data_IF_800769965365
#
_entry.id   IF_800769965365
#
_cell.length_a   1.000
_cell.length_b   1.000
_cell.length_c   1.000
_cell.angle_alpha   90.00
_cell.angle_beta   90.00
_cell.angle_gamma   90.00
#
_symmetry.space_group_name_H-M   'P 1'
#
loop_
_entity.id
_entity.type
_entity.pdbx_description
1 polymer ?
#
# COMPACT_ATOMS: atom_id res chain seq x y z
N UNK A 1 -26.95 -38.96 29.39
CA UNK A 1 -26.81 -37.34 29.63
C UNK A 1 -25.72 -36.85 29.44
N UNK A 2 -24.25 -37.55 29.57
CA UNK A 2 -23.38 -36.76 29.92
C UNK A 2 -22.25 -36.83 28.30
N UNK A 3 -22.88 -37.74 27.48
CA UNK A 3 -22.42 -37.16 26.11
C UNK A 3 -22.70 -36.24 25.34
N UNK A 4 -23.91 -35.47 25.12
CA UNK A 4 -24.63 -34.05 24.53
C UNK A 4 -24.16 -32.70 25.92
N UNK A 5 -23.76 -32.72 27.07
CA UNK A 5 -23.02 -32.20 27.06
C UNK A 5 -21.36 -31.01 26.65
N UNK A 6 -20.71 -32.85 26.89
CA UNK A 6 -19.41 -32.45 26.23
C UNK A 6 -19.74 -31.88 24.77
N UNK A 7 -20.73 -32.71 23.71
CA UNK A 7 -20.58 -32.19 22.09
C UNK A 7 -20.59 -30.46 22.33
N UNK A 8 -22.00 -29.78 23.13
CA UNK A 8 -22.39 -28.83 22.98
C UNK A 8 -21.22 -28.05 24.01
N UNK A 9 -20.07 -27.99 24.59
CA UNK A 9 -19.08 -27.68 24.90
C UNK A 9 -17.85 -27.60 23.96
N UNK A 10 -17.27 -28.54 23.86
CA UNK A 10 -16.45 -28.39 22.38
C UNK A 10 -17.09 -27.33 21.13
N UNK A 11 -18.10 -27.40 20.90
CA UNK A 11 -18.72 -26.43 20.01
C UNK A 11 -18.10 -24.66 20.11
N UNK A 12 -18.15 -24.19 21.85
CA UNK A 12 -17.77 -23.45 22.09
C UNK A 12 -16.22 -22.37 21.86
N UNK A 13 -15.22 -23.47 22.27
CA UNK A 13 -13.90 -23.21 22.38
C UNK A 13 -13.81 -23.11 20.73
N UNK A 14 -14.56 -23.41 19.71
CA UNK A 14 -13.91 -24.37 18.42
C UNK A 14 -14.87 -22.63 17.80
N UNK A 15 -16.13 -22.88 18.11
CA UNK A 15 -16.62 -21.14 17.68
C UNK A 15 -16.41 -19.98 17.91
N UNK A 16 -15.59 -19.75 18.95
CA UNK A 16 -14.84 -18.74 19.68
C UNK A 16 -13.38 -18.48 18.86
N UNK A 17 -12.79 -19.34 18.52
CA UNK A 17 -11.66 -19.80 17.55
C UNK A 17 -12.16 -19.13 16.28
N UNK A 18 -13.64 -20.08 15.38
CA UNK A 18 -13.42 -19.41 14.49
C UNK A 18 -13.70 -18.18 14.09
N UNK A 19 -14.60 -17.37 15.43
CA UNK A 19 -14.84 -16.10 15.55
C UNK A 19 -13.63 -15.14 14.96
N UNK A 20 -12.82 -15.76 16.07
CA UNK A 20 -10.77 -15.17 16.05
C UNK A 20 -10.44 -15.30 14.70
N UNK A 21 -10.32 -16.60 14.26
CA UNK A 21 -9.81 -16.27 13.00
C UNK A 21 -10.40 -15.64 11.62
N UNK A 22 -11.50 -15.58 11.65
CA UNK A 22 -12.04 -14.31 11.07
C UNK A 22 -11.84 -13.29 11.49
N UNK A 23 -11.38 -13.19 12.47
CA UNK A 23 -11.70 -11.88 13.36
C UNK A 23 -10.18 -10.80 12.33
N UNK A 24 -8.83 -11.81 12.50
CA UNK A 24 -7.83 -11.74 12.55
C UNK A 24 -7.45 -11.37 11.01
N UNK A 25 -8.10 -12.61 10.44
CA UNK A 25 -8.12 -12.19 8.42
C UNK A 25 -8.95 -10.68 8.52
N UNK A 26 -9.89 -10.21 9.08
CA UNK A 26 -10.60 -9.21 8.44
C UNK A 26 -9.60 -7.88 9.18
N UNK A 27 -8.83 -7.90 10.24
CA UNK A 27 -7.84 -7.30 10.12
C UNK A 27 -6.67 -6.98 9.89
N UNK A 28 -5.90 -8.51 9.34
CA UNK A 28 -4.73 -8.67 8.93
C UNK A 28 -5.08 -8.42 7.46
N UNK A 29 -6.04 -8.69 6.68
CA UNK A 29 -6.08 -8.59 5.14
C UNK A 29 -7.52 -7.98 4.93
N UNK A 30 -8.40 -8.07 4.92
CA UNK A 30 -9.85 -7.46 4.86
C UNK A 30 -10.26 -5.51 5.33
N UNK A 31 -9.34 -5.19 6.23
CA UNK A 31 -9.64 -4.04 6.79
C UNK A 31 -8.26 -3.31 6.30
N UNK A 32 -7.17 -3.65 6.06
CA UNK A 32 -6.13 -3.04 5.79
C UNK A 32 -5.89 -2.40 3.95
N UNK A 33 -5.82 -0.97 4.38
CA UNK A 33 -5.80 -0.20 2.85
C UNK A 33 -4.74 -0.80 2.01
N UNK A 34 -4.94 -1.06 0.74
CA UNK A 34 -3.92 -1.60 -0.23
C UNK A 34 -2.33 -0.91 -0.04
N UNK A 35 -1.87 -1.61 0.51
CA UNK A 35 0.36 -1.31 0.72
C UNK A 35 0.36 -2.37 -0.27
N UNK A 36 1.25 -1.84 -1.48
CA UNK A 36 1.99 -2.57 -2.02
C UNK A 36 3.64 -2.14 -1.71
N UNK A 37 4.46 -3.03 -1.27
CA UNK A 37 5.70 -3.68 -1.22
C UNK A 37 5.96 -4.95 -2.16
N UNK A 38 7.25 -4.83 -2.76
CA UNK A 38 7.90 -6.13 -3.22
C UNK A 38 7.73 -7.17 -2.48
N UNK A 39 7.86 -8.18 -2.76
CA UNK A 39 7.86 -9.22 -1.57
C UNK A 39 9.43 -9.39 -1.42
N UNK A 40 9.75 -9.25 0.22
CA UNK A 40 10.97 -9.52 0.50
C UNK A 40 11.23 -10.45 1.24
N UNK A 41 11.85 -11.46 0.66
CA UNK A 41 12.25 -13.10 1.24
C UNK A 41 13.42 -12.79 1.93
N UNK A 42 14.25 -12.20 2.37
CA UNK A 42 15.38 -12.11 3.22
C UNK A 42 14.54 -12.33 4.87
N UNK A 43 15.73 -13.39 4.92
CA UNK A 43 15.11 -14.37 6.53
C UNK A 43 15.52 -13.39 7.50
N UNK A 44 14.77 -13.31 8.42
CA UNK A 44 14.79 -12.46 9.13
C UNK A 44 16.02 -10.68 9.71
N UNK A 45 15.24 -10.30 8.58
CA UNK A 45 15.46 -8.89 7.94
C UNK A 45 14.42 -7.88 9.52
N UNK A 46 13.40 -7.99 9.86
CA UNK A 46 12.68 -7.30 10.00
C UNK A 46 13.09 -7.30 11.47
N UNK A 47 13.89 -8.77 12.26
CA UNK A 47 14.52 -8.45 13.32
C UNK A 47 16.10 -8.15 13.21
N UNK A 48 16.71 -8.08 12.40
CA UNK A 48 17.85 -7.42 11.97
C UNK A 48 17.75 -5.79 12.41
N UNK A 49 16.87 -5.57 11.52
CA UNK A 49 16.73 -3.76 11.87
C UNK A 49 15.68 -3.68 13.09
N UNK A 50 15.16 -3.90 13.85
CA UNK A 50 14.80 -3.98 15.26
C UNK A 50 15.89 -3.69 16.14
N UNK A 51 16.76 -4.53 16.16
CA UNK A 51 18.35 -4.89 16.68
C UNK A 51 18.95 -3.95 16.06
N UNK A 52 19.06 -3.49 15.31
CA UNK A 52 19.74 -1.92 14.97
C UNK A 52 19.18 -0.56 15.38
N UNK A 53 18.06 -0.47 16.33
CA UNK A 53 17.41 0.25 16.80
C UNK A 53 16.07 1.05 16.29
N UNK A 54 16.00 0.33 15.27
CA UNK A 54 14.36 0.54 14.75
C UNK A 54 13.14 -0.13 16.08
N UNK A 55 12.29 1.03 16.18
CA UNK A 55 11.23 0.77 16.85
C UNK A 55 10.32 0.63 16.56
N UNK A 56 9.55 0.95 15.80
CA UNK A 56 8.55 0.86 14.53
C UNK A 56 8.33 -0.23 14.14
N UNK A 57 9.52 -1.27 13.30
CA UNK A 57 9.34 -2.73 13.55
C UNK A 57 9.54 -3.78 14.47
N UNK A 58 10.48 -2.70 15.54
CA UNK A 58 9.75 -3.56 16.62
C UNK A 58 7.99 -4.15 17.26
N UNK A 59 7.94 -3.21 16.95
CA UNK A 59 6.25 -2.84 17.70
C UNK A 59 5.51 -3.98 16.60
N UNK A 60 5.45 -3.63 15.39
CA UNK A 60 4.89 -4.58 14.31
C UNK A 60 5.53 -6.10 14.67
N UNK A 61 6.60 -6.52 14.65
CA UNK A 61 6.99 -7.85 15.20
C UNK A 61 6.01 -7.96 16.86
N UNK A 62 6.19 -7.43 17.66
CA UNK A 62 5.70 -7.48 18.57
C UNK A 62 4.16 -7.99 18.38
N UNK A 63 3.37 -6.97 17.48
CA UNK A 63 2.21 -6.92 17.45
C UNK A 63 1.79 -8.34 16.71
N UNK A 64 2.10 -8.92 15.96
CA UNK A 64 2.73 -10.04 15.09
C UNK A 64 2.34 -11.25 16.53
N UNK A 65 3.35 -11.13 17.17
CA UNK A 65 3.77 -12.38 18.31
C UNK A 65 2.23 -12.00 19.25
N UNK A 66 1.50 -10.67 20.05
CA UNK A 66 0.57 -10.57 20.47
C UNK A 66 -0.31 -10.94 19.93
N UNK A 67 -0.49 -10.92 18.37
CA UNK A 67 -1.94 -11.44 17.99
C UNK A 67 -2.12 -13.10 17.77
N UNK A 68 -1.11 -13.42 17.89
CA UNK A 68 -1.45 -14.99 17.43
C UNK A 68 -1.22 -16.10 18.98
N UNK A 69 -1.49 -15.01 19.88
CA UNK A 69 -1.06 -15.43 21.88
C UNK A 69 -3.10 -15.99 21.58
N UNK A 70 -4.28 -15.46 21.37
CA UNK A 70 -5.31 -15.47 21.69
C UNK A 70 -5.69 -17.35 20.79
N UNK A 71 -5.46 -16.99 20.02
CA UNK A 71 -5.22 -18.45 18.80
C UNK A 71 -4.80 -19.44 19.59
N UNK A 72 -3.20 -19.47 19.82
CA UNK A 72 -2.67 -20.70 20.51
C UNK A 72 -3.59 -21.08 22.12
N UNK A 73 -3.82 -20.24 22.63
CA UNK A 73 -4.84 -20.48 23.90
C UNK A 73 -6.15 -21.23 23.71
N UNK A 74 -6.93 -20.29 22.38
CA UNK A 74 -7.83 -21.59 22.48
C UNK A 74 -7.64 -22.48 21.55
N UNK A 75 -6.77 -23.11 20.31
CA UNK A 75 -6.52 -24.34 19.79
C UNK A 75 -6.40 -25.12 21.49
N UNK A 76 -5.35 -25.04 21.93
CA UNK A 76 -5.04 -25.45 23.16
C UNK A 76 -6.33 -25.82 24.51
N UNK A 77 -7.04 -25.36 24.62
CA UNK A 77 -9.07 -25.45 25.13
C UNK A 77 -9.59 -25.93 24.26
N UNK A 78 -9.82 -25.93 22.64
CA UNK A 78 -9.99 -26.72 22.14
C UNK A 78 -9.81 -28.28 22.52
N UNK A 79 -8.63 -28.53 22.06
CA UNK A 79 -8.04 -30.00 22.16
C UNK A 79 -7.70 -30.80 23.84
N UNK A 80 -7.91 -30.07 24.67
CA UNK A 80 -8.11 -30.50 25.89
C UNK A 80 -8.79 -31.33 26.60
N UNK A 81 -10.04 -31.38 25.81
CA UNK A 81 -11.24 -31.76 26.21
C UNK A 81 -11.31 -33.49 25.15
N UNK A 82 -10.18 -33.26 24.04
CA UNK A 82 -10.20 -34.39 23.13
C UNK A 82 -9.07 -36.02 23.86
N UNK A 83 -8.60 -35.46 25.24
CA UNK A 83 -7.83 -36.19 25.68
C UNK A 83 -5.47 -36.27 24.97
N UNK A 84 -6.14 -35.19 24.59
CA UNK A 84 -4.46 -35.24 23.73
C UNK A 84 -3.82 -35.11 24.72
N UNK A 85 -2.62 -35.68 23.87
CA UNK A 85 -1.18 -35.27 25.01
C UNK A 85 -0.57 -34.15 24.64
N UNK A 86 0.49 -33.64 25.95
CA UNK A 86 0.72 -32.34 25.69
C UNK A 86 2.05 -32.57 24.28
N UNK A 87 2.65 -33.16 24.02
CA UNK A 87 3.25 -33.59 22.61
C UNK A 87 2.35 -33.22 21.43
N UNK A 88 0.81 -34.03 21.19
CA UNK A 88 -0.27 -33.69 20.03
C UNK A 88 -0.53 -32.48 20.34
N UNK A 89 -0.73 -31.93 21.25
CA UNK A 89 -0.93 -30.02 21.69
C UNK A 89 -0.46 -29.28 20.87
N UNK A 90 0.81 -29.39 21.38
CA UNK A 90 2.40 -28.67 20.81
C UNK A 90 1.86 -28.51 19.43
N UNK A 91 2.23 -29.76 18.52
CA UNK A 91 2.25 -30.05 17.35
C UNK A 91 1.31 -29.82 16.13
N UNK A 92 -0.16 -29.87 17.06
CA UNK A 92 -1.19 -29.16 16.62
C UNK A 92 -1.43 -27.73 16.80
N UNK A 93 -0.88 -26.80 17.93
CA UNK A 93 -0.79 -25.40 17.69
C UNK A 93 0.20 -24.90 16.83
N UNK A 94 1.46 -25.43 16.60
CA UNK A 94 2.62 -24.94 15.72
C UNK A 94 2.25 -25.30 14.43
N UNK A 95 1.34 -26.46 13.85
CA UNK A 95 0.81 -26.62 12.24
C UNK A 95 -0.46 -25.61 11.94
N UNK A 96 -1.22 -25.19 13.09
CA UNK A 96 -2.03 -24.66 12.79
C UNK A 96 -1.53 -23.37 12.57
N UNK A 97 -0.84 -22.81 13.63
CA UNK A 97 -0.27 -21.15 13.68
C UNK A 97 0.48 -21.13 12.34
N UNK A 98 1.09 -21.93 12.14
CA UNK A 98 2.07 -22.01 10.62
C UNK A 98 1.03 -21.65 9.38
N UNK A 99 0.07 -22.41 9.29
CA UNK A 99 -1.29 -22.87 8.43
C UNK A 99 -1.83 -21.47 8.13
N UNK A 100 -2.15 -21.19 9.33
CA UNK A 100 -3.00 -19.66 9.53
C UNK A 100 -2.60 -18.29 9.16
N UNK A 101 -1.08 -18.18 9.28
CA UNK A 101 -0.15 -17.56 9.16
C UNK A 101 0.51 -17.84 7.64
N UNK A 102 0.91 -18.79 7.23
CA UNK A 102 0.91 -18.62 5.52
C UNK A 102 -0.25 -18.53 4.76
N UNK A 103 -1.62 -18.67 5.25
CA UNK A 103 -2.84 -18.07 4.72
C UNK A 103 -3.26 -16.56 4.36
N UNK A 104 -2.55 -16.11 6.10
CA UNK A 104 -2.25 -14.19 6.03
C UNK A 104 -1.34 -13.71 4.73
N UNK A 105 -0.19 -14.56 5.39
CA UNK A 105 0.48 -14.04 4.20
C UNK A 105 0.37 -13.95 2.56
N UNK A 106 -0.30 -15.28 2.35
CA UNK A 106 -0.71 -15.62 1.23
C UNK A 106 -1.67 -14.64 0.29
N UNK A 107 -2.49 -14.73 1.21
CA UNK A 107 -3.61 -13.65 1.28
C UNK A 107 -3.15 -12.32 0.99
N UNK A 108 -2.24 -11.72 1.65
CA UNK A 108 -1.78 -10.36 1.57
C UNK A 108 -1.04 -10.11 0.28
N UNK A 109 -0.28 -11.41 0.01
CA UNK A 109 0.28 -11.17 -1.00
C UNK A 109 -0.60 -10.91 -2.61
N UNK A 110 -1.40 -12.20 -2.62
CA UNK A 110 -2.25 -12.08 -3.76
C UNK A 110 -3.42 -10.90 -3.72
N UNK A 111 -3.85 -10.57 -2.64
CA UNK A 111 -4.28 -9.53 -2.42
C UNK A 111 -3.71 -7.89 -2.41
N UNK A 112 -2.52 -7.98 -2.60
CA UNK A 112 -1.69 -6.89 -2.59
C UNK A 112 -1.94 -5.84 -1.57
N UNK A 113 -2.18 -6.97 -0.37
CA UNK A 113 -1.93 -5.58 0.84
C UNK A 113 -0.74 -5.76 2.17
N UNK A 114 0.06 -6.25 1.72
CA UNK A 114 1.25 -6.57 2.57
C UNK A 114 2.41 -7.34 1.79
N UNK A 115 3.48 -7.48 2.44
CA UNK A 115 4.54 -8.26 2.10
C UNK A 115 4.39 -9.53 2.58
N UNK A 116 4.68 -10.76 1.83
CA UNK A 116 4.96 -11.69 2.48
C UNK A 116 6.46 -12.14 3.17
N UNK A 117 5.97 -12.59 4.49
CA UNK A 117 7.41 -12.12 5.49
C UNK A 117 7.75 -13.42 6.24
N UNK A 118 8.60 -14.08 5.64
CA UNK A 118 8.99 -15.40 6.89
C UNK A 118 9.00 -14.84 8.18
N UNK A 119 9.57 -13.78 8.78
CA UNK A 119 9.54 -13.18 9.89
C UNK A 119 8.31 -13.04 10.88
N UNK A 120 6.77 -12.99 10.37
CA UNK A 120 5.38 -12.70 10.51
C UNK A 120 5.43 -14.32 10.62
N UNK A 121 5.61 -15.18 9.52
CA UNK A 121 5.49 -16.93 10.29
C UNK A 121 5.92 -17.01 11.20
N UNK A 122 6.91 -16.75 11.96
CA UNK A 122 8.00 -16.81 13.04
C UNK A 122 7.24 -15.91 13.99
N UNK A 123 7.00 -14.79 14.23
CA UNK A 123 6.64 -14.04 14.67
C UNK A 123 4.88 -14.61 15.75
N UNK A 124 4.01 -15.16 14.85
CA UNK A 124 2.91 -15.29 14.41
C UNK A 124 2.72 -17.29 15.47
N UNK A 125 4.03 -17.95 15.04
CA UNK A 125 4.05 -19.05 15.34
C UNK A 125 4.57 -18.78 17.41
N UNK A 126 5.53 -17.89 17.13
CA UNK A 126 6.07 -18.00 18.44
C UNK A 126 4.83 -17.13 19.29
N UNK A 127 3.85 -15.92 19.29
CA UNK A 127 3.12 -15.71 19.91
C UNK A 127 2.33 -17.03 20.45
N UNK A 128 1.85 -18.00 19.09
CA UNK A 128 0.67 -19.06 19.47
C UNK A 128 1.34 -20.06 20.73
N UNK A 129 2.94 -20.20 20.37
CA UNK A 129 3.38 -20.91 21.77
C UNK A 129 3.33 -20.31 23.28
N UNK A 130 3.28 -18.72 22.95
CA UNK A 130 2.74 -17.94 24.48
C UNK A 130 1.66 -18.79 24.89
N UNK A 131 0.15 -18.27 23.46
CA UNK A 131 -0.97 -18.78 24.02
C UNK A 131 -0.96 -20.19 24.90
N UNK A 132 -0.35 -21.19 23.90
CA UNK A 132 -0.44 -22.48 24.50
C UNK A 132 0.23 -22.86 26.25
N UNK A 133 1.22 -21.75 26.81
CA UNK A 133 1.70 -21.70 27.75
C UNK A 133 1.06 -21.34 28.52
N UNK A 134 0.45 -19.95 28.29
CA UNK A 134 -0.45 -19.63 29.51
C UNK A 134 -1.60 -20.30 29.60
N UNK A 135 -2.02 -21.24 28.36
CA UNK A 135 -3.06 -22.10 29.01
C UNK A 135 -2.59 -23.31 29.62
N UNK A 136 -1.67 -23.69 29.48
CA UNK A 136 -0.82 -24.53 30.42
C UNK A 136 -1.12 -24.13 32.09
N UNK A 137 -0.87 -22.92 32.51
CA UNK A 137 -0.18 -22.46 33.41
C UNK A 137 -1.74 -22.34 34.20
N UNK A 138 -2.27 -21.72 33.38
CA UNK A 138 -4.10 -21.86 33.70
C UNK A 138 -4.22 -22.97 34.48
N UNK A 139 -3.90 -24.16 33.26
CA UNK A 139 -5.02 -25.23 33.81
C UNK A 139 -4.20 -25.56 34.97
N UNK A 140 -2.62 -25.92 35.50
CA UNK A 140 -2.14 -25.95 37.00
C UNK A 140 -2.73 -25.46 37.76
N UNK A 141 -2.70 -23.87 37.41
CA UNK A 141 -3.66 -23.23 38.60
C UNK A 141 -4.56 -22.89 39.39
N UNK A 142 -5.71 -23.39 38.56
CA UNK A 142 -7.01 -23.53 38.23
C UNK A 142 -8.39 -23.66 39.04
N UNK A 143 -6.95 -25.47 38.98
CA UNK A 143 -7.75 -26.85 39.15
C UNK A 143 -9.37 -26.84 39.36
N UNK A 144 -10.14 -27.37 39.75
CA UNK A 144 -11.45 -26.90 39.96
C UNK A 144 -12.49 -25.65 39.58
N UNK A 145 -11.61 -24.56 39.19
CA UNK A 145 -12.33 -23.51 38.91
C UNK A 145 -11.88 -23.15 37.62
N UNK A 146 -10.78 -23.95 36.90
CA UNK A 146 -10.37 -23.61 35.50
C UNK A 146 -11.30 -23.28 34.20
N UNK A 147 -12.24 -24.39 34.24
CA UNK A 147 -13.43 -24.13 33.12
C UNK A 147 -13.77 -22.30 33.13
N UNK A 148 -14.38 -22.25 34.31
CA UNK A 148 -15.01 -20.53 34.30
C UNK A 148 -13.94 -19.66 34.07
N UNK A 149 -13.04 -19.44 34.40
CA UNK A 149 -11.27 -18.82 34.51
C UNK A 149 -11.06 -19.02 32.61
N UNK A 150 -11.32 -20.25 32.01
CA UNK A 150 -11.01 -20.02 30.67
C UNK A 150 -11.31 -19.73 29.34
N UNK A 151 -12.60 -20.05 29.91
CA UNK A 151 -13.28 -18.93 29.18
C UNK A 151 -13.70 -16.98 29.16
N UNK A 152 -13.63 -17.18 30.28
CA UNK A 152 -12.94 -15.31 30.84
C UNK A 152 -11.98 -14.75 30.39
N UNK A 153 -10.65 -15.89 30.71
CA UNK A 153 -9.42 -15.39 30.66
C UNK A 153 -9.46 -15.69 28.58
N UNK A 154 -10.18 -16.22 28.02
CA UNK A 154 -9.74 -16.13 26.23
C UNK A 154 -10.50 -15.04 25.50
N UNK A 155 -11.38 -14.82 26.62
CA UNK A 155 -12.66 -13.06 25.83
C UNK A 155 -11.68 -12.11 26.08
N UNK A 156 -11.27 -12.73 27.67
CA UNK A 156 -10.31 -11.24 27.85
C UNK A 156 -8.86 -10.76 27.36
N UNK A 157 -8.29 -11.81 26.70
CA UNK A 157 -7.04 -11.98 25.74
C UNK A 157 -7.06 -11.67 24.23
N UNK A 158 -8.59 -12.44 24.09
CA UNK A 158 -8.84 -11.93 22.43
C UNK A 158 -9.58 -10.56 22.27
N UNK A 159 -10.08 -9.89 23.41
CA UNK A 159 -10.44 -8.61 23.31
C UNK A 159 -9.33 -7.54 23.43
N UNK A 160 -8.39 -8.19 23.96
CA UNK A 160 -7.69 -6.97 24.76
C UNK A 160 -6.62 -6.55 23.61
N UNK A 161 -6.42 -8.44 22.62
CA UNK A 161 -5.21 -8.41 21.77
C UNK A 161 -5.74 -7.66 20.27
N UNK A 162 -7.23 -7.75 20.09
CA UNK A 162 -7.85 -6.73 19.10
C UNK A 162 -7.74 -5.31 19.72
N UNK A 163 -7.86 -4.97 20.73
CA UNK A 163 -7.95 -3.64 20.97
C UNK A 163 -6.48 -2.83 20.64
N UNK A 164 -5.47 -3.48 20.90
CA UNK A 164 -4.17 -3.41 20.55
C UNK A 164 -4.21 -3.39 18.62
N UNK A 165 -4.22 -3.88 18.26
CA UNK A 165 -4.38 -4.73 16.80
C UNK A 165 -5.37 -3.27 16.37
N UNK A 166 -6.28 -3.42 16.68
CA UNK A 166 -7.46 -1.82 16.30
C UNK A 166 -6.79 -0.25 17.14
N UNK A 167 -6.32 0.13 18.28
CA UNK A 167 -5.39 0.91 18.67
C UNK A 167 -4.22 1.32 17.80
N UNK A 168 -3.46 0.64 17.18
CA UNK A 168 -2.25 0.93 16.56
C UNK A 168 -2.91 1.44 15.66
N UNK A 169 -4.30 1.28 14.86
CA UNK A 169 -4.58 2.14 13.47
C UNK A 169 -4.78 3.32 13.71
N UNK A 170 -3.76 3.70 14.05
CA UNK A 170 -3.94 5.39 13.53
C UNK A 170 -4.60 5.77 12.29
N UNK A 171 -5.08 6.54 12.41
CA UNK A 171 -6.08 6.82 11.22
C UNK A 171 -4.86 7.95 10.28
N UNK A 172 -3.70 7.81 10.12
CA UNK A 172 -3.01 8.38 8.88
C UNK A 172 -3.98 7.86 7.79
N UNK A 173 -4.28 8.65 6.85
CA UNK A 173 -4.67 8.44 5.50
C UNK A 173 -3.83 7.93 5.01
N UNK A 174 -2.99 6.54 4.74
CA UNK A 174 -2.26 6.01 4.31
C UNK A 174 -2.49 6.20 2.61
N UNK A 175 -1.70 6.85 2.03
CA UNK A 175 -1.64 7.31 0.32
C UNK A 175 -1.73 6.06 -0.36
N UNK A 176 -2.78 5.64 -1.45
CA UNK A 176 -2.66 4.66 -2.34
C UNK A 176 -0.93 4.81 -3.20
N UNK A 177 -0.03 3.62 -2.47
CA UNK A 177 1.20 3.04 -3.23
C UNK A 177 1.11 2.47 -4.21
N UNK A 178 -0.01 2.40 -5.01
CA UNK A 178 0.11 1.42 -6.39
C UNK A 178 1.69 2.09 -7.57
N UNK A 179 1.70 3.13 -7.70
CA UNK A 179 2.65 4.00 -8.31
C UNK A 179 3.95 3.23 -8.32
N UNK A 180 4.35 2.86 -6.81
CA UNK A 180 5.74 2.33 -6.54
C UNK A 180 5.80 0.61 -7.64
N UNK A 181 4.56 -0.02 -8.15
CA UNK A 181 4.74 -1.03 -8.01
C UNK A 181 4.66 -1.50 -10.10
N UNK A 182 4.14 -0.66 -10.46
CA UNK A 182 4.19 -0.82 -12.25
C UNK A 182 4.00 1.02 -12.70
N UNK A 183 5.02 1.12 -13.98
CA UNK A 183 4.99 2.12 -14.76
C UNK A 183 3.78 1.94 -15.65
N UNK A 184 2.68 2.96 -15.44
CA UNK A 184 1.99 3.24 -17.16
C UNK A 184 1.70 4.30 -17.01
N UNK A 185 2.16 5.04 -18.35
CA UNK A 185 1.33 6.32 -19.02
C UNK A 185 0.58 5.87 -20.01
N UNK A 186 -0.02 7.14 -20.19
CA UNK A 186 -0.88 7.24 -21.42
C UNK A 186 -0.33 8.60 -22.53
N UNK A 187 0.61 8.19 -23.57
CA UNK A 187 0.67 9.36 -24.65
C UNK A 187 0.04 9.86 -25.52
N UNK A 188 -1.39 9.47 -25.94
CA UNK A 188 -2.22 10.03 -26.64
C UNK A 188 -3.47 9.14 -26.70
N UNK A 189 -4.37 10.03 -26.30
CA UNK A 189 -5.78 9.22 -25.89
C UNK A 189 -6.98 10.07 -26.57
N UNK A 190 -7.69 9.82 -28.39
CA UNK A 190 -8.98 10.47 -28.38
C UNK A 190 -9.77 9.33 -28.74
N UNK A 191 -11.11 10.33 -28.24
CA UNK A 191 -12.30 9.40 -28.44
C UNK A 191 -12.85 9.97 -29.98
N UNK A 192 -13.50 9.17 -30.49
CA UNK A 192 -14.10 9.74 -32.05
C UNK A 192 -15.15 8.71 -32.68
N UNK A 193 -16.48 8.99 -32.27
CA UNK A 193 -17.52 8.21 -32.74
C UNK A 193 -18.27 6.97 -31.67
N UNK A 194 -17.76 7.39 -30.70
CA UNK A 194 -18.09 6.34 -29.54
C UNK A 194 -17.09 5.62 -29.16
N UNK A 195 -15.65 5.65 -30.20
CA UNK A 195 -14.74 4.99 -29.67
C UNK A 195 -13.57 5.56 -29.39
N UNK A 196 -13.08 5.14 -28.15
CA UNK A 196 -11.55 5.22 -27.71
C UNK A 196 -10.29 4.68 -28.22
N UNK A 197 -9.75 5.49 -28.76
CA UNK A 197 -8.20 5.24 -29.07
C UNK A 197 -7.34 5.48 -28.10
N UNK A 198 -6.36 4.93 -27.53
CA UNK A 198 -5.43 5.17 -26.48
C UNK A 198 -3.76 4.55 -26.78
N UNK A 199 -3.14 5.56 -26.97
CA UNK A 199 -1.46 4.30 -26.77
C UNK A 199 -0.94 5.21 -25.58
N UNK A 200 0.52 4.31 -25.15
CA UNK A 200 1.19 4.10 -23.86
C UNK A 200 1.94 2.94 -24.03
N UNK A 201 2.18 3.30 -22.75
CA UNK A 201 3.45 1.64 -22.26
C UNK A 201 2.92 1.60 -20.69
N UNK A 202 2.92 0.18 -20.56
CA UNK A 202 2.47 -0.08 -19.05
C UNK A 202 3.96 -1.49 -18.92
N UNK A 203 4.26 -1.72 -17.81
CA UNK A 203 4.73 -2.60 -16.90
C UNK A 203 5.48 -2.49 -15.97
N UNK A 204 5.29 -3.94 -15.46
CA UNK A 204 5.71 -3.94 -13.94
C UNK A 204 7.08 -3.69 -13.36
N UNK A 205 7.55 -2.96 -12.65
CA UNK A 205 9.02 -2.77 -12.12
C UNK A 205 9.36 -3.83 -11.26
N UNK A 206 11.18 -4.31 -11.83
CA UNK A 206 11.72 -5.53 -11.68
C UNK A 206 10.89 -6.80 -11.74
N UNK A 207 10.33 -6.68 -12.62
CA UNK A 207 9.45 -8.04 -13.05
C UNK A 207 9.69 -8.21 -14.48
N UNK A 208 9.85 -9.55 -15.16
CA UNK A 208 9.70 -10.11 -16.55
C UNK A 208 8.19 -8.91 -17.30
N UNK A 209 8.51 -8.67 -18.75
CA UNK A 209 7.58 -8.62 -19.52
C UNK A 209 6.59 -9.65 -18.95
N UNK A 210 4.83 -9.27 -18.94
CA UNK A 210 4.13 -9.89 -18.93
C UNK A 210 2.50 -8.85 -19.62
N UNK A 211 1.90 -9.57 -20.60
CA UNK A 211 0.44 -9.05 -21.14
C UNK A 211 -0.55 -8.66 -19.82
N UNK A 212 -0.70 -7.43 -20.37
CA UNK A 212 -1.98 -7.28 -19.65
C UNK A 212 -3.29 -6.97 -20.23
N UNK A 213 -4.37 -6.73 -19.40
CA UNK A 213 -5.58 -6.28 -19.74
C UNK A 213 -5.76 -4.64 -19.14
N UNK A 214 -6.64 -3.93 -20.10
CA UNK A 214 -7.00 -2.99 -19.76
C UNK A 214 -8.28 -2.51 -19.58
N UNK A 215 -8.96 -1.88 -18.80
CA UNK A 215 -10.22 -2.05 -18.24
C UNK A 215 -10.62 0.09 -18.26
N UNK A 216 -12.07 0.25 -18.77
CA UNK A 216 -12.41 1.69 -18.50
C UNK A 216 -13.38 1.35 -17.15
N UNK A 217 -13.25 1.98 -16.06
CA UNK A 217 -14.44 1.74 -14.85
C UNK A 217 -15.60 2.97 -15.30
N UNK A 218 -16.46 2.51 -15.33
CA UNK A 218 -17.91 3.18 -15.16
C UNK A 218 -18.69 2.82 -14.04
N UNK A 219 -19.92 3.24 -14.10
CA UNK A 219 -20.90 3.81 -12.94
C UNK A 219 -21.51 2.25 -13.23
N UNK A 220 -21.95 1.58 -14.46
CA UNK A 220 -22.36 0.35 -14.81
C UNK A 220 -21.72 -0.75 -15.39
N UNK A 221 -20.04 -1.07 -14.29
CA UNK A 221 -19.05 -2.16 -14.95
C UNK A 221 -17.89 -1.22 -15.72
N UNK A 222 -17.21 -1.87 -15.41
CA UNK A 222 -16.22 -2.03 -16.20
C UNK A 222 -15.85 -2.58 -17.50
N UNK A 223 -15.56 -1.27 -18.51
CA UNK A 223 -15.01 -1.87 -19.86
C UNK A 223 -14.06 -2.40 -20.58
N UNK A 224 -14.27 -3.55 -20.82
CA UNK A 224 -12.62 -4.15 -21.11
C UNK A 224 -12.43 -3.21 -22.36
N UNK A 225 -11.16 -2.82 -22.68
CA UNK A 225 -10.55 -3.02 -24.15
C UNK A 225 -10.06 -3.57 -24.68
N UNK A 226 -10.04 -3.72 -26.12
CA UNK A 226 -8.81 -4.61 -26.87
C UNK A 226 -7.43 -4.17 -26.59
N UNK A 227 -6.27 -4.84 -26.27
CA UNK A 227 -5.25 -4.23 -26.20
C UNK A 227 -4.14 -4.87 -26.95
N UNK A 228 -3.22 -4.39 -27.91
CA UNK A 228 -2.14 -4.62 -28.31
C UNK A 228 -0.96 -4.26 -28.23
N UNK A 229 -0.14 -5.37 -28.23
CA UNK A 229 1.11 -5.08 -27.25
C UNK A 229 2.20 -4.40 -28.09
N UNK A 230 2.87 -3.27 -28.57
CA UNK A 230 3.64 -2.88 -29.26
C UNK A 230 4.98 -2.35 -28.65
N UNK A 231 6.58 -2.39 -29.62
CA UNK A 231 7.82 -2.58 -29.37
C UNK A 231 7.92 -0.84 -28.81
N UNK A 232 9.16 -0.86 -27.63
CA UNK A 232 9.42 0.65 -27.44
C UNK A 232 10.96 0.20 -26.50
N UNK A 233 11.78 0.19 -26.94
CA UNK A 233 13.16 -0.27 -26.58
C UNK A 233 13.54 1.44 -25.97
N UNK A 234 13.10 2.37 -26.05
CA UNK A 234 13.14 3.59 -25.45
C UNK A 234 13.10 3.24 -23.82
N UNK A 235 11.98 2.72 -23.71
CA UNK A 235 11.76 2.64 -22.22
C UNK A 235 12.83 1.43 -21.37
N UNK A 236 13.53 0.95 -21.97
CA UNK A 236 14.58 0.16 -21.71
C UNK A 236 15.82 1.41 -21.31
N UNK A 237 15.73 2.12 -22.43
CA UNK A 237 17.03 3.18 -22.30
C UNK A 237 16.56 3.92 -21.33
N UNK A 238 15.45 4.67 -20.76
CA UNK A 238 15.17 5.48 -19.71
C UNK A 238 15.56 4.27 -18.29
N UNK A 239 14.65 3.24 -17.74
CA UNK A 239 15.22 3.20 -16.66
C UNK A 239 16.13 1.42 -16.80
N UNK A 240 16.95 1.41 -18.18
CA UNK A 240 18.09 0.50 -17.61
C UNK A 240 18.01 -0.16 -16.43
N UNK A 241 17.71 -1.34 -16.51
CA UNK A 241 17.27 -2.40 -15.50
C UNK A 241 18.04 -3.74 -16.83
N UNK A 242 18.00 -5.23 -15.71
CA UNK A 242 18.47 -6.25 -16.00
C UNK A 242 16.83 -6.75 -16.42
N UNK A 243 15.74 -6.10 -16.65
CA UNK A 243 14.98 -6.83 -17.65
C UNK A 243 14.27 -6.00 -18.49
N UNK A 244 13.96 -6.62 -19.71
CA UNK A 244 13.22 -6.50 -20.62
C UNK A 244 12.09 -6.05 -20.72
N UNK A 245 11.91 -4.42 -21.16
CA UNK A 245 11.00 -4.09 -21.16
C UNK A 245 10.11 -3.64 -22.61
N UNK A 246 11.02 -4.04 -23.55
CA UNK A 246 11.20 -3.33 -24.70
C UNK A 246 9.48 -3.76 -25.41
N UNK A 247 9.15 -4.76 -24.66
CA UNK A 247 7.12 -5.21 -25.29
C UNK A 247 5.98 -4.72 -24.32
N UNK A 248 6.81 -3.22 -23.78
CA UNK A 248 6.14 -2.54 -23.10
C UNK A 248 4.91 -1.87 -23.33
N UNK A 249 4.53 -1.19 -24.89
CA UNK A 249 4.38 -0.60 -25.34
C UNK A 249 2.59 -1.23 -25.28
N UNK A 250 1.47 -0.69 -25.42
CA UNK A 250 -0.05 -0.89 -25.90
C UNK A 250 -0.13 -0.20 -26.83
N UNK A 251 -1.33 -0.02 -28.13
CA UNK A 251 -2.35 0.44 -28.09
C UNK A 251 -3.53 -0.38 -28.00
N UNK A 252 -4.51 0.49 -27.23
CA UNK A 252 -6.09 0.48 -26.91
C UNK A 252 -7.18 0.65 -27.44
N UNK A 253 -7.90 0.13 -27.85
CA UNK A 253 -9.93 0.43 -28.25
C UNK A 253 -10.75 0.30 -28.09
N UNK A 254 -11.91 0.61 -27.51
CA UNK A 254 -13.12 -0.10 -26.99
C UNK A 254 -14.31 1.14 -27.02
N UNK A 255 -15.02 1.23 -26.61
CA UNK A 255 -16.47 1.14 -27.05
C UNK A 255 -16.68 2.21 -25.69
N UNK A 256 -17.21 3.31 -25.66
CA UNK A 256 -17.26 4.25 -24.44
C UNK A 256 -18.86 5.07 -24.68
N UNK A 257 -19.33 5.51 -24.09
CA UNK A 257 -20.19 6.76 -23.86
C UNK A 257 -19.82 8.24 -24.37
N UNK A 258 -19.72 8.94 -24.96
CA UNK A 258 -19.65 10.41 -24.83
C UNK A 258 -19.88 11.43 -23.76
N UNK A 259 -19.03 12.17 -23.93
CA UNK A 259 -19.33 13.39 -22.51
C UNK A 259 -19.21 12.27 -21.23
N UNK A 260 -17.99 11.51 -20.84
CA UNK A 260 -17.85 10.70 -19.62
C UNK A 260 -16.02 10.74 -19.57
N UNK A 261 -15.85 10.72 -18.31
CA UNK A 261 -14.75 10.46 -17.87
C UNK A 261 -14.60 8.87 -17.26
N UNK A 262 -13.50 8.42 -17.58
CA UNK A 262 -13.63 7.08 -17.18
C UNK A 262 -11.85 6.95 -16.33
N UNK A 263 -11.99 6.00 -15.40
CA UNK A 263 -10.90 5.47 -14.48
C UNK A 263 -10.04 4.81 -15.39
N UNK A 264 -8.85 4.56 -15.87
CA UNK A 264 -8.23 3.23 -16.18
C UNK A 264 -7.50 2.81 -15.12
N UNK A 265 -8.53 0.83 -15.72
CA UNK A 265 -8.13 0.39 -14.69
C UNK A 265 -6.74 -0.77 -15.53
N UNK A 266 -5.54 -1.38 -14.65
CA UNK A 266 -4.63 -2.33 -15.38
C UNK A 266 -5.06 -3.45 -14.67
N UNK A 267 -4.98 -4.92 -15.14
CA UNK A 267 -5.04 -5.85 -15.03
C UNK A 267 -4.19 -6.93 -15.56
N UNK A 268 -2.89 -7.36 -14.55
CA UNK A 268 -2.25 -8.35 -15.01
C UNK A 268 -2.61 -9.78 -14.66
N UNK A 269 -1.74 -10.94 -15.33
CA UNK A 269 -2.33 -12.19 -14.94
C UNK A 269 -2.41 -12.37 -13.53
N UNK A 270 -3.58 -13.36 -12.73
CA UNK A 270 -3.45 -13.73 -11.28
C UNK A 270 -3.61 -12.38 -10.28
N UNK A 271 -3.32 -11.42 -10.63
CA UNK A 271 -3.79 -10.08 -10.26
C UNK A 271 -5.23 -8.91 -10.50
N UNK A 272 -5.58 -8.74 -9.23
CA UNK A 272 -6.91 -8.12 -9.07
C UNK A 272 -6.50 -6.95 -9.76
N UNK A 273 -7.59 -5.87 -11.05
CA UNK A 273 -7.65 -4.70 -11.51
C UNK A 273 -7.31 -3.56 -10.67
N UNK A 274 -6.01 -3.49 -10.74
CA UNK A 274 -5.52 -1.58 -10.39
C UNK A 274 -5.83 -0.53 -11.28
N UNK A 275 -5.67 0.63 -9.80
CA UNK A 275 -6.16 1.54 -10.03
C UNK A 275 -5.04 1.90 -10.71
N UNK A 276 -4.64 3.11 -11.72
CA UNK A 276 -3.59 3.55 -12.78
C UNK A 276 -3.55 5.24 -12.21
N UNK A 277 -4.75 5.44 -11.80
CA UNK A 277 -4.90 7.08 -11.27
C UNK A 277 -4.71 8.07 -12.51
N UNK A 278 -5.15 7.40 -13.66
CA UNK A 278 -5.03 7.85 -14.78
C UNK A 278 -6.76 7.66 -15.99
N UNK A 279 -7.25 9.31 -15.89
CA UNK A 279 -8.08 9.25 -16.15
C UNK A 279 -8.51 9.98 -17.92
N UNK A 280 -9.26 9.36 -18.78
CA UNK A 280 -9.75 9.40 -20.04
C UNK A 280 -10.99 10.24 -20.30
N UNK A 281 -11.17 11.24 -21.28
CA UNK A 281 -12.42 12.01 -21.33
C UNK A 281 -11.96 12.60 -22.87
N UNK A 282 -13.72 12.85 -23.41
CA UNK A 282 -13.15 13.68 -25.05
C UNK A 282 -12.55 15.19 -24.89
N UNK A 283 -11.93 15.25 -23.34
CA UNK A 283 -11.14 16.13 -23.24
C UNK A 283 -9.62 16.25 -22.87
N UNK A 284 -9.30 14.93 -22.99
CA UNK A 284 -7.78 14.21 -22.86
C UNK A 284 -7.49 13.61 -21.80
N UNK A 285 -6.54 13.11 -21.68
CA UNK A 285 -5.73 12.44 -20.45
C UNK A 285 -5.61 13.40 -18.77
N UNK A 286 -6.00 12.81 -17.96
CA UNK A 286 -5.47 13.66 -16.93
C UNK A 286 -5.18 12.75 -16.10
N UNK A 287 -3.63 12.79 -15.41
CA UNK A 287 -3.35 12.08 -14.25
C UNK A 287 -3.60 12.80 -12.51
N UNK A 288 -4.67 12.96 -12.73
CA UNK A 288 -5.04 13.17 -11.15
C UNK A 288 -6.53 13.41 -11.12
N UNK A 289 -7.41 12.59 -10.40
CA UNK A 289 -8.57 12.56 -10.22
C UNK A 289 -9.62 14.39 -9.91
N UNK A 290 -10.18 15.01 -11.02
CA UNK A 290 -10.64 15.95 -10.31
C UNK A 290 -10.59 16.30 -12.38
N UNK A 291 -12.36 16.66 -12.48
CA UNK A 291 -12.77 17.56 -13.88
C UNK A 291 -11.89 18.51 -14.71
N UNK A 292 -11.34 18.33 -15.52
CA UNK A 292 -11.08 19.11 -16.29
C UNK A 292 -11.52 20.94 -16.22
N UNK A 293 -12.75 20.50 -15.72
CA UNK A 293 -13.41 22.40 -15.56
C UNK A 293 -12.69 22.86 -14.05
N UNK A 294 -12.00 22.13 -13.82
CA UNK A 294 -11.21 22.48 -12.33
C UNK A 294 -9.59 23.21 -12.64
N UNK A 295 -9.40 23.59 -13.72
CA UNK A 295 -7.82 24.51 -13.69
C UNK A 295 -7.99 25.65 -12.53
N UNK A 296 -6.89 25.62 -12.18
CA UNK A 296 -6.39 26.68 -10.82
C UNK A 296 -6.51 27.97 -12.20
N UNK A 297 -7.23 29.38 -12.10
CA UNK A 297 -7.09 30.54 -12.84
C UNK A 297 -5.88 31.15 -13.36
N UNK A 298 -4.90 30.55 -13.48
CA UNK A 298 -3.57 31.07 -13.72
C UNK A 298 -2.96 30.90 -14.94
N UNK A 299 -2.34 31.85 -16.00
CA UNK A 299 -1.87 32.21 -16.50
C UNK A 299 -0.60 31.70 -16.62
N UNK A 300 0.15 30.38 -17.23
CA UNK A 300 1.12 30.15 -16.91
C UNK A 300 1.33 29.13 -17.68
N UNK A 301 2.75 28.83 -18.83
CA UNK A 301 3.13 27.62 -19.50
C UNK A 301 2.95 26.00 -18.79
N UNK A 302 3.24 26.07 -17.19
CA UNK A 302 3.07 24.79 -16.50
C UNK A 302 1.74 24.59 -16.15
N UNK A 303 0.63 25.59 -16.14
CA UNK A 303 -0.56 25.44 -15.88
C UNK A 303 -1.13 24.77 -17.56
N UNK A 304 -0.81 25.23 -18.22
CA UNK A 304 -1.58 24.89 -19.61
C UNK A 304 -0.65 23.87 -20.18
N UNK A 305 0.14 23.96 -20.20
CA UNK A 305 0.88 23.03 -21.10
C UNK A 305 1.51 21.72 -20.33
N UNK A 306 1.76 21.72 -18.53
CA UNK A 306 2.16 20.59 -17.66
C UNK A 306 1.25 19.76 -17.71
N UNK A 307 1.19 18.67 -16.84
CA UNK A 307 1.30 17.81 -16.40
C UNK A 307 0.06 18.08 -14.95
N UNK A 308 -0.93 18.01 -14.47
CA UNK A 308 -1.34 18.03 -13.24
C UNK A 308 -1.15 16.58 -12.46
N UNK A 309 -0.20 16.19 -11.47
CA UNK A 309 -0.11 15.24 -10.46
C UNK A 309 -1.11 14.82 -9.70
N UNK A 310 -1.07 16.27 -8.96
CA UNK A 310 -1.94 15.81 -7.52
C UNK A 310 -2.58 17.31 -7.38
N UNK A 311 -3.73 16.72 -7.55
CA UNK A 311 -5.26 17.74 -6.87
C UNK A 311 -6.00 17.89 -5.35
N UNK A 312 -5.53 18.83 -5.05
CA UNK A 312 -6.00 18.66 -3.22
C UNK A 312 -6.09 20.04 -3.00
N UNK A 313 -7.49 20.48 -3.34
CA UNK A 313 -8.35 21.49 -3.06
C UNK A 313 -8.71 21.70 -1.40
N UNK A 314 -8.78 20.53 -0.87
CA UNK A 314 -9.20 20.59 0.37
C UNK A 314 -7.68 20.73 1.52
N UNK A 315 -6.72 21.47 0.70
CA UNK A 315 -5.40 21.45 1.31
C UNK A 315 -4.75 22.99 0.48
N UNK A 316 -5.92 23.28 -0.30
CA UNK A 316 -5.11 24.81 -1.17
C UNK A 316 -4.04 23.73 -2.05
N UNK A 317 -3.48 22.82 -2.07
CA UNK A 317 -2.36 22.17 -2.63
C UNK A 317 -2.51 21.86 -3.94
N UNK A 318 -2.05 22.15 -4.99
CA UNK A 318 -1.79 21.34 -6.91
C UNK A 318 -0.49 21.20 -7.23
N UNK A 319 -0.12 20.07 -7.92
CA UNK A 319 0.93 20.07 -8.15
C UNK A 319 1.48 19.93 -9.62
N UNK A 320 2.54 20.34 -10.10
CA UNK A 320 2.20 20.40 -12.26
C UNK A 320 3.80 20.10 -11.97
N UNK A 321 3.69 18.87 -13.15
CA UNK A 321 4.90 18.23 -13.73
C UNK A 321 5.16 18.84 -15.52
N UNK A 322 6.25 19.53 -15.84
CA UNK A 322 6.50 20.14 -16.60
C UNK A 322 8.25 20.32 -17.01
N UNK A 323 8.21 20.02 -18.27
CA UNK A 323 9.80 20.04 -18.35
C UNK A 323 11.05 19.64 -17.59
N UNK A 324 10.70 18.24 -17.02
CA UNK A 324 11.97 18.28 -16.16
C UNK A 324 11.59 18.71 -14.55
N UNK A 325 10.56 19.85 -14.09
CA UNK A 325 10.43 20.14 -12.75
C UNK A 325 9.07 20.27 -12.15
N UNK A 326 8.83 20.32 -10.89
CA UNK A 326 7.78 19.68 -10.22
C UNK A 326 7.95 21.28 -9.60
N UNK A 327 5.83 21.91 -9.76
CA UNK A 327 5.60 22.82 -9.71
C UNK A 327 4.55 22.73 -8.53
N UNK A 328 4.66 23.18 -7.08
CA UNK A 328 3.65 23.57 -6.28
C UNK A 328 3.09 24.59 -6.00
N UNK A 329 1.86 24.36 -6.05
CA UNK A 329 0.76 26.14 -6.66
C UNK A 329 0.10 26.43 -5.63
N UNK A 330 -0.33 26.62 -4.72
CA UNK A 330 -0.70 27.18 -3.37
C UNK A 330 -1.40 28.20 -3.65
N UNK A 331 -3.00 28.57 -2.86
CA UNK A 331 -3.71 29.47 -3.08
C UNK A 331 -3.48 30.14 -1.89
N UNK A 332 -4.59 31.66 -1.82
CA UNK A 332 -4.51 32.49 -0.42
C UNK A 332 -4.36 31.86 1.04
N UNK A 333 -5.46 30.33 0.94
CA UNK A 333 -5.82 29.76 1.52
C UNK A 333 -4.83 28.93 2.48
N UNK A 334 -4.07 28.74 1.53
CA UNK A 334 -3.17 27.64 2.29
C UNK A 334 -2.64 28.33 3.21
N UNK A 335 -2.33 26.80 4.36
CA UNK A 335 -1.63 27.15 6.04
C UNK A 335 -0.50 27.08 6.06
N UNK A 336 0.16 28.14 5.90
CA UNK A 336 1.65 28.60 6.18
C UNK A 336 1.36 28.74 7.96
N UNK A 337 2.46 28.30 8.67
CA UNK A 337 2.59 28.33 9.72
C UNK A 337 2.95 29.63 10.57
N UNK A 338 2.78 30.06 11.68
CA UNK A 338 3.09 30.97 12.43
C UNK A 338 4.15 31.98 11.99
N UNK A 339 4.86 31.71 11.76
CA UNK A 339 6.32 32.25 11.51
C UNK A 339 6.06 32.49 9.43
N UNK A 340 5.34 32.27 8.85
CA UNK A 340 5.66 31.67 7.44
C UNK A 340 5.62 31.05 6.64
N UNK A 341 6.47 30.14 7.27
CA UNK A 341 7.24 28.57 7.04
C UNK A 341 5.94 27.65 6.64
N UNK A 342 6.68 26.99 5.43
CA UNK A 342 6.02 25.43 5.25
C UNK A 342 6.82 24.64 4.89
N UNK A 343 6.81 23.45 5.56
CA UNK A 343 8.08 22.13 5.18
C UNK A 343 7.22 21.52 3.80
N UNK A 344 7.56 21.65 2.44
CA UNK A 344 7.23 20.95 1.62
C UNK A 344 8.60 19.21 1.34
N UNK A 345 8.10 18.20 1.99
CA UNK A 345 8.26 17.22 1.74
C UNK A 345 8.05 16.27 0.41
N UNK A 346 8.88 16.09 -0.80
CA UNK A 346 8.86 15.39 -1.72
C UNK A 346 10.09 14.12 -2.15
N UNK A 347 9.18 12.45 -1.72
CA UNK A 347 10.59 11.61 -2.02
C UNK A 347 10.12 11.38 -2.88
N UNK A 348 11.11 10.53 -3.88
CA UNK A 348 11.85 10.14 -5.06
C UNK A 348 11.58 8.55 -5.32
N UNK A 349 11.17 7.69 -5.90
CA UNK A 349 11.79 6.46 -5.30
C UNK A 349 12.71 5.96 -6.71
N UNK A 350 13.00 4.84 -6.77
CA UNK A 350 13.86 4.51 -8.12
C UNK A 350 14.16 2.58 -7.85
N UNK A 351 14.01 2.06 -8.56
CA UNK A 351 14.95 1.04 -8.79
C UNK A 351 16.61 1.23 -8.94
N UNK A 352 17.16 1.56 -9.50
CA UNK A 352 18.84 2.17 -9.69
C UNK A 352 19.08 2.78 -8.08
N UNK A 353 19.45 1.91 -7.15
CA UNK A 353 19.06 2.32 -5.46
C UNK A 353 20.76 2.27 -5.46
N UNK A 354 21.83 2.03 -6.32
CA UNK A 354 23.07 2.04 -6.40
C UNK A 354 23.35 3.50 -6.55
N UNK A 355 22.39 3.86 -7.64
CA UNK A 355 22.69 5.85 -8.11
C UNK A 355 22.20 6.74 -7.25
N UNK A 356 21.54 6.49 -6.02
CA UNK A 356 21.28 7.51 -5.50
C UNK A 356 22.71 8.10 -4.70
N UNK A 357 22.28 9.40 -4.26
CA UNK A 357 23.08 10.44 -3.11
C UNK A 357 23.94 9.27 -2.64
N UNK A 358 25.48 9.92 -2.80
CA UNK A 358 26.25 9.00 -1.09
C UNK A 358 25.61 9.14 0.19
N UNK A 359 25.18 9.89 0.47
CA UNK A 359 24.47 10.23 2.10
C UNK A 359 22.92 9.06 1.93
N UNK A 360 22.30 9.34 1.23
CA UNK A 360 21.25 7.83 0.88
C UNK A 360 22.12 6.65 1.12
N UNK A 361 23.04 6.39 0.57
CA UNK A 361 23.40 4.71 0.10
C UNK A 361 24.30 4.42 1.70
N UNK A 362 24.53 5.64 2.22
CA UNK A 362 25.65 5.26 3.51
C UNK A 362 24.62 4.95 4.69
N UNK A 363 22.85 5.21 4.47
CA UNK A 363 22.09 5.20 5.50
C UNK A 363 21.09 4.30 4.85
N UNK A 364 21.24 3.68 3.84
CA UNK A 364 20.28 2.30 3.47
C UNK A 364 19.10 2.87 2.63
N UNK A 365 18.99 4.03 2.49
CA UNK A 365 17.53 4.45 2.06
C UNK A 365 17.75 3.69 0.25
N UNK A 366 16.01 4.07 0.31
CA UNK A 366 15.75 3.04 -1.14
C UNK A 366 15.07 4.33 -2.01
N UNK A 367 15.17 5.43 -1.50
CA UNK A 367 14.64 6.55 -2.15
C UNK A 367 15.50 7.88 -1.52
N UNK A 368 15.53 9.10 -2.49
CA UNK A 368 15.88 9.89 -2.33
C UNK A 368 15.05 11.12 -1.43
N UNK A 369 14.89 11.27 -0.71
CA UNK A 369 14.36 12.53 0.09
C UNK A 369 14.22 13.57 0.47
N UNK A 370 13.91 14.27 -0.80
CA UNK A 370 14.16 15.12 -1.07
C UNK A 370 12.86 16.95 0.20
N UNK A 371 13.08 18.03 0.39
CA UNK A 371 12.62 18.56 0.37
C UNK A 371 13.02 20.11 1.42
N UNK A 372 11.49 20.74 1.16
CA UNK A 372 12.47 22.24 1.38
C UNK A 372 10.96 23.44 1.86
N UNK A 373 11.92 23.89 2.72
CA UNK A 373 10.86 25.38 3.03
C UNK A 373 10.02 25.75 1.67
N UNK A 374 9.10 25.99 1.55
CA UNK A 374 8.53 26.28 0.21
C UNK A 374 8.95 28.10 -0.13
N UNK A 375 9.05 28.94 0.99
CA UNK A 375 9.61 30.32 0.58
C UNK A 375 10.70 30.15 0.34
N UNK A 376 11.51 29.48 0.90
CA UNK A 376 13.34 29.18 -0.19
C UNK A 376 13.18 28.99 -1.47
N UNK A 377 12.05 28.08 -2.52
CA UNK A 377 11.89 27.46 -3.57
C UNK A 377 10.85 28.27 -4.33
N UNK A 378 10.88 29.55 -3.33
CA UNK A 378 9.40 29.93 -4.51
C UNK A 378 9.61 30.98 -5.54
N UNK A 379 9.03 30.73 -6.68
CA UNK A 379 8.86 31.43 -7.81
C UNK A 379 9.16 32.96 -7.70
N UNK A 380 9.43 33.47 -8.11
CA UNK A 380 9.66 35.12 -7.99
C UNK A 380 8.54 35.28 -9.54
N UNK A 381 7.04 36.06 -9.08
CA UNK A 381 6.64 36.20 -10.65
C UNK A 381 4.94 36.63 -10.27
N UNK A 382 4.43 37.10 -10.80
CA UNK A 382 3.28 37.73 -10.68
C UNK A 382 1.93 36.35 -11.03
N UNK A 383 1.53 35.72 -10.28
CA UNK A 383 0.94 34.79 -10.26
C UNK A 383 -0.61 35.17 -9.53
N UNK A 384 -1.10 35.87 -9.60
CA UNK A 384 -2.61 36.72 -8.46
C UNK A 384 -2.27 36.03 -7.18
N UNK A 385 -2.78 35.66 -7.03
CA UNK A 385 -3.58 34.94 -5.60
C UNK A 385 -2.93 33.72 -4.93
N UNK A 386 -2.07 33.06 -6.13
CA UNK A 386 -1.38 32.16 -6.18
C UNK A 386 0.29 31.99 -5.48
N UNK A 387 0.89 31.23 -5.01
CA UNK A 387 2.31 31.09 -4.88
C UNK A 387 3.08 30.08 -5.26
N UNK A 388 3.83 30.01 -5.56
CA UNK A 388 5.23 28.53 -6.74
C UNK A 388 5.99 28.47 -5.90
N UNK A 389 6.12 26.86 -5.64
CA UNK A 389 7.25 26.21 -5.13
C UNK A 389 7.65 25.56 -6.99
N UNK A 390 9.00 25.84 -7.16
CA UNK A 390 9.46 24.96 -7.98
C UNK A 390 10.71 23.99 -7.77
N UNK A 391 10.61 23.02 -8.00
CA UNK A 391 12.31 22.26 -8.02
C UNK A 391 12.39 21.16 -9.49
N UNK A 392 13.46 20.82 -9.45
CA UNK A 392 13.97 19.70 -10.44
C UNK A 392 14.22 18.49 -10.43
N UNK A 393 13.62 17.65 -11.20
CA UNK A 393 13.91 16.56 -11.00
C UNK A 393 15.00 16.14 -11.40
N UNK A 394 15.92 14.92 -10.64
CA UNK A 394 17.16 14.66 -10.67
C UNK A 394 16.79 13.78 -12.15
N UNK A 395 18.23 13.59 -12.85
CA UNK A 395 18.79 12.87 -14.38
C UNK A 395 19.23 12.21 -14.10
N UNK A 396 19.78 12.14 -12.69
CA UNK A 396 20.96 10.67 -12.76
C UNK A 396 20.51 9.13 -12.20
N UNK A 397 19.00 9.34 -11.95
CA UNK A 397 18.57 7.92 -12.23
C UNK A 397 16.63 7.98 -12.63
N UNK A 398 16.89 6.70 -13.03
CA UNK A 398 14.89 6.20 -13.16
C UNK A 398 14.42 6.82 -12.41
N UNK A 399 13.67 7.76 -12.29
CA UNK A 399 11.85 7.84 -11.09
C UNK A 399 11.33 6.76 -11.61
N UNK A 400 10.55 6.49 -10.69
CA UNK A 400 9.56 5.00 -10.77
C UNK A 400 8.31 5.34 -9.82
N UNK A 401 8.59 6.58 -8.97
CA UNK A 401 7.24 7.19 -7.95
C UNK A 401 8.26 8.07 -7.34
N UNK A 402 6.78 9.01 -7.18
CA UNK A 402 6.97 10.49 -6.43
C UNK A 402 5.86 10.64 -5.06
N UNK A 403 6.05 10.65 -3.84
CA UNK A 403 5.42 10.85 -2.80
C UNK A 403 5.80 12.62 -2.80
N UNK A 404 4.49 13.27 -2.31
CA UNK A 404 5.16 15.16 -2.07
C UNK A 404 3.41 15.01 -0.77
N UNK A 405 3.79 16.10 0.00
CA UNK A 405 2.87 16.25 0.69
C UNK A 405 3.27 17.29 1.79
N UNK A 406 2.31 18.02 2.82
CA UNK A 406 2.84 18.60 3.45
C UNK A 406 3.36 18.01 4.95
N UNK A 407 4.55 18.46 5.42
CA UNK A 407 4.93 17.71 6.67
C UNK A 407 5.87 18.86 7.52
N UNK A 408 4.90 18.34 8.84
CA UNK A 408 4.94 19.21 10.22
C UNK A 408 5.53 18.27 11.08
N UNK A 409 6.50 18.63 12.04
CA UNK A 409 6.41 17.85 13.15
C UNK A 409 6.86 16.45 13.49
N UNK A 410 7.90 16.27 12.45
CA UNK A 410 8.05 14.80 12.25
C UNK A 410 6.75 13.86 11.41
N UNK A 411 5.70 14.33 11.26
CA UNK A 411 4.56 13.78 10.43
C UNK A 411 4.05 14.32 9.23
N UNK A 412 3.83 13.69 8.26
CA UNK A 412 2.85 13.62 7.09
C UNK A 412 1.62 14.48 7.75
N UNK A 413 1.09 15.83 7.41
CA UNK A 413 -0.28 16.41 7.55
C UNK A 413 -0.90 15.64 6.33
N UNK A 414 -0.51 15.77 5.13
CA UNK A 414 -0.87 15.46 4.29
C UNK A 414 0.20 14.33 3.47
N UNK A 415 0.15 13.27 2.51
CA UNK A 415 0.92 13.34 1.47
C UNK A 415 -0.05 12.41 0.21
N UNK A 416 0.68 12.35 -0.86
CA UNK A 416 0.14 11.92 -2.40
C UNK A 416 1.16 11.12 -2.79
N UNK A 417 0.78 9.59 -3.04
CA UNK A 417 1.91 9.10 -4.35
C UNK A 417 1.18 9.21 -5.61
N UNK A 418 2.29 9.87 -6.78
CA UNK A 418 1.86 9.29 -8.52
C UNK A 418 3.08 8.65 -9.05
N UNK A 419 3.14 8.54 -9.78
CA UNK A 419 4.38 8.56 -11.29
C UNK A 419 4.47 9.66 -11.86
N UNK A 420 5.46 9.69 -11.92
CA UNK A 420 6.00 11.23 -12.69
C UNK A 420 5.54 10.95 -14.37
N UNK A 421 5.39 11.70 -15.13
CA UNK A 421 5.06 11.65 -16.31
C UNK A 421 6.56 11.39 -17.22
N UNK A 422 6.61 11.03 -17.96
CA UNK A 422 8.12 10.13 -18.52
C UNK A 422 7.89 11.30 -20.37
N UNK A 423 8.72 11.74 -20.01
CA UNK A 423 9.28 12.35 -21.52
C UNK A 423 10.36 11.47 -22.88
N UNK A 424 10.25 10.60 -22.93
CA UNK A 424 10.42 9.21 -23.60
C UNK A 424 10.60 9.57 -25.29
#
# INVERSE_FOLDING_TARGET
MKGTILEKKHSRSLFILIIYIFTVLWFTVFSRRNHFQAPRFDLFWSYKKWLSGDSDIGREILGNIAMFIPFGFLISSALKDRCCSRWKTFTVVVASAVLQSLTVEVLQLVLMRGLFEWDDVFSNTSGALIGMLIFFILEKASGKHFRALETSVGILIAVFCIVIVCGNGNTEAQADDTSRMYCFQVESAGIHDGVINMTGFAFRYEQPMTDFDLFLRSEKGDVKLEVQMVERPDVNDYFGCDHDYSRSGFMATGEVDEDKEYEIIIKWPWLIGLSTGVFVSDAGVNYAGGNETTRIDLDADFIEKGVLRVWRPDYHCFVYQYQGFLYWVVDSDFDFEDDGSTYIQYQLWTTQTDRLPENRLEKGYLWDNIGGYFEKYEVQGDFGRYRVMKRKLPMEYAITSIVTGYYKNGRWIWKEYFRPYYEL
#
